data_IF_437296266093
#
_entry.id   IF_437296266093
#
_cell.length_a   1.000
_cell.length_b   1.000
_cell.length_c   1.000
_cell.angle_alpha   90.00
_cell.angle_beta   90.00
_cell.angle_gamma   90.00
#
_symmetry.space_group_name_H-M   'P 1'
#
loop_
_entity.id
_entity.type
_entity.pdbx_description
1 polymer ?
#
# COMPACT_ATOMS: atom_id res chain seq x y z
N UNK A 1 -0.44 -17.43 -8.53
CA UNK A 1 -0.45 -17.25 -6.95
C UNK A 1 -1.35 -17.15 -6.31
N UNK A 2 -1.45 -17.37 -5.28
CA UNK A 2 -2.63 -17.13 -3.98
C UNK A 2 -2.38 -15.91 -3.72
N UNK A 3 -3.63 -14.86 -3.29
CA UNK A 3 -3.82 -13.86 -2.56
C UNK A 3 -2.92 -13.80 -1.51
N UNK A 4 -2.07 -12.32 -0.98
CA UNK A 4 -1.74 -12.24 -0.07
C UNK A 4 -2.85 -11.92 1.12
N UNK A 5 -3.08 -12.67 1.94
CA UNK A 5 -4.32 -12.36 3.30
C UNK A 5 -3.60 -11.47 4.26
N UNK A 6 -4.59 -11.45 5.08
CA UNK A 6 -4.23 -10.93 6.79
C UNK A 6 -3.76 -12.15 7.35
N UNK A 7 -4.64 -13.39 7.49
CA UNK A 7 -4.28 -14.72 7.63
C UNK A 7 -2.95 -15.08 7.46
N UNK A 8 -2.37 -15.49 6.22
CA UNK A 8 -1.22 -15.21 5.81
C UNK A 8 -0.36 -14.66 6.39
N UNK A 9 -0.30 -13.34 6.76
CA UNK A 9 0.84 -12.50 7.25
C UNK A 9 0.92 -13.05 8.57
N UNK A 10 -0.12 -13.07 9.46
CA UNK A 10 -0.14 -13.72 10.87
C UNK A 10 0.23 -15.08 10.97
N UNK A 11 0.28 -15.94 10.37
CA UNK A 11 1.59 -16.83 9.84
C UNK A 11 2.55 -16.62 9.75
N UNK A 12 2.84 -15.70 8.92
CA UNK A 12 4.47 -15.38 8.69
C UNK A 12 5.28 -14.78 9.75
N UNK A 13 4.01 -13.89 10.56
CA UNK A 13 5.05 -13.82 11.54
C UNK A 13 5.17 -14.71 12.91
N UNK A 14 3.57 -15.09 13.03
CA UNK A 14 4.09 -16.64 14.02
C UNK A 14 4.90 -17.34 13.66
N UNK A 15 6.00 -17.65 12.54
CA UNK A 15 6.43 -18.61 11.32
C UNK A 15 7.81 -17.94 11.74
N UNK A 16 8.03 -16.69 11.90
CA UNK A 16 8.97 -15.62 12.61
C UNK A 16 9.93 -15.84 10.75
N UNK A 17 8.86 -16.17 9.78
CA UNK A 17 9.50 -15.72 7.87
C UNK A 17 8.88 -14.06 7.73
N UNK A 18 10.24 -13.39 7.42
CA UNK A 18 10.39 -12.16 6.79
C UNK A 18 9.58 -12.15 5.64
N UNK A 19 8.80 -10.81 5.21
CA UNK A 19 8.31 -10.64 3.76
C UNK A 19 8.62 -9.18 3.97
N UNK A 20 8.84 -8.71 2.24
CA UNK A 20 9.14 -7.51 1.85
C UNK A 20 7.20 -6.54 2.02
N UNK A 21 7.52 -5.49 2.14
CA UNK A 21 7.12 -4.41 2.00
C UNK A 21 7.42 -2.89 1.23
N UNK A 22 6.76 -2.39 0.04
CA UNK A 22 7.08 -1.50 -0.23
C UNK A 22 6.03 -0.44 -0.37
N UNK A 23 6.39 0.78 -0.39
CA UNK A 23 5.10 1.86 -0.66
C UNK A 23 4.44 1.96 -2.72
N UNK A 24 3.94 2.19 -2.45
CA UNK A 24 2.98 2.91 -4.15
C UNK A 24 2.45 3.25 -3.93
N UNK A 25 1.93 4.58 -4.47
CA UNK A 25 0.98 5.89 -4.91
C UNK A 25 0.20 5.75 -6.09
N UNK A 26 0.42 4.90 -6.98
CA UNK A 26 -0.40 4.64 -8.12
C UNK A 26 -0.87 3.31 -8.28
N UNK A 27 -1.21 3.06 -10.10
CA UNK A 27 -1.83 1.63 -10.51
C UNK A 27 -0.29 0.63 -10.91
N UNK A 28 0.12 1.62 -11.38
CA UNK A 28 1.18 1.29 -12.44
C UNK A 28 2.29 0.26 -11.76
N UNK A 29 2.79 1.09 -10.65
CA UNK A 29 3.76 0.66 -9.99
C UNK A 29 3.46 -0.12 -9.12
N UNK A 30 2.00 -0.43 -8.37
CA UNK A 30 1.65 -1.15 -7.65
C UNK A 30 1.03 -2.54 -8.81
N UNK A 31 1.06 -2.57 -9.83
CA UNK A 31 1.11 -3.36 -10.66
C UNK A 31 2.84 -4.28 -11.06
N UNK A 32 3.33 -3.47 -11.30
CA UNK A 32 4.83 -3.57 -11.31
C UNK A 32 5.26 -4.79 -9.88
N UNK A 33 5.24 -3.97 -8.80
CA UNK A 33 5.86 -4.88 -7.93
C UNK A 33 4.92 -6.04 -7.57
N UNK A 34 3.68 -6.32 -8.30
CA UNK A 34 2.83 -7.41 -8.04
C UNK A 34 3.63 -8.07 -8.65
N UNK A 35 3.43 -8.05 -10.12
CA UNK A 35 4.69 -9.07 -10.90
C UNK A 35 6.10 -9.31 -10.60
N UNK A 36 6.71 -8.37 -9.93
CA UNK A 36 8.43 -8.99 -9.42
C UNK A 36 7.61 -9.85 -7.58
N UNK A 37 6.54 -10.05 -6.91
CA UNK A 37 6.42 -10.74 -6.03
C UNK A 37 6.42 -9.94 -4.92
N UNK A 38 6.59 -8.82 -4.96
CA UNK A 38 5.77 -7.99 -3.96
C UNK A 38 4.36 -8.17 -3.65
N UNK A 39 4.11 -8.31 -2.83
CA UNK A 39 2.20 -8.64 -2.47
C UNK A 39 2.03 -8.18 -1.27
N UNK A 40 2.65 -7.09 -0.45
CA UNK A 40 2.44 -5.92 0.47
C UNK A 40 2.59 -4.89 0.04
N UNK A 41 1.63 -3.59 -0.16
CA UNK A 41 2.48 -2.11 -0.72
C UNK A 41 1.42 -1.41 0.80
N UNK A 42 1.99 -0.61 0.60
CA UNK A 42 1.60 0.76 1.47
C UNK A 42 1.15 2.09 0.55
N UNK A 43 0.27 2.57 1.11
CA UNK A 43 -0.10 3.86 1.00
C UNK A 43 0.08 4.61 2.19
N UNK A 44 1.32 5.32 2.36
CA UNK A 44 1.20 5.94 3.61
C UNK A 44 1.35 7.62 3.47
N UNK A 45 1.62 8.28 4.07
CA UNK A 45 1.74 9.66 4.65
C UNK A 45 3.08 10.34 4.00
N UNK A 46 4.07 9.27 3.43
CA UNK A 46 5.50 9.90 2.91
C UNK A 46 5.02 9.82 1.62
N UNK A 47 3.76 9.80 0.43
CA UNK A 47 3.17 10.63 -0.16
C UNK A 47 3.49 12.33 -0.64
N UNK A 48 3.07 12.64 1.12
CA UNK A 48 4.14 14.44 1.36
C UNK A 48 4.89 14.63 0.82
N UNK A 49 6.05 13.78 0.95
CA UNK A 49 7.52 14.23 0.51
C UNK A 49 7.86 13.83 -0.79
N UNK A 50 7.18 12.74 -1.22
CA UNK A 50 7.97 12.23 -2.36
C UNK A 50 7.00 11.98 -3.91
N UNK A 51 5.46 12.44 -3.22
CA UNK A 51 4.55 12.87 -4.57
C UNK A 51 4.10 14.66 -4.48
N UNK A 52 3.84 14.97 -3.21
CA UNK A 52 3.11 16.68 -2.91
C UNK A 52 4.81 17.75 -2.64
N UNK A 53 5.92 17.11 -2.49
CA UNK A 53 6.92 18.13 -2.37
C UNK A 53 6.94 18.63 -1.24
N UNK A 54 6.09 18.48 -0.39
CA UNK A 54 6.24 18.90 1.24
C UNK A 54 7.51 18.50 1.97
N UNK A 55 8.22 19.36 2.80
CA UNK A 55 9.19 19.07 3.93
C UNK A 55 8.75 18.15 5.05
N UNK A 56 7.79 17.76 5.03
CA UNK A 56 7.46 16.70 6.16
C UNK A 56 6.12 16.12 6.14
N UNK A 57 5.36 14.85 6.57
CA UNK A 57 4.00 14.38 5.89
C UNK A 57 3.31 14.94 6.99
N UNK A 58 3.45 16.18 7.54
CA UNK A 58 2.18 16.85 8.32
C UNK A 58 1.31 17.39 7.69
N UNK A 59 1.32 18.08 6.40
CA UNK A 59 0.31 18.58 5.65
C UNK A 59 -0.54 17.46 5.01
N UNK A 60 -0.01 15.91 5.20
CA UNK A 60 -0.89 15.13 4.41
C UNK A 60 -2.50 14.62 4.99
N UNK A 61 -3.56 14.80 4.27
CA UNK A 61 -4.92 14.81 4.56
C UNK A 61 -5.61 13.06 4.55
N UNK A 62 -6.33 12.83 4.78
CA UNK A 62 -6.88 11.45 4.96
C UNK A 62 -7.53 11.30 3.36
N UNK A 63 -8.19 12.31 2.87
CA UNK A 63 -8.47 12.53 1.46
C UNK A 63 -7.08 12.33 0.48
N UNK A 64 -6.01 12.91 0.91
CA UNK A 64 -4.86 12.62 -0.26
C UNK A 64 -4.58 10.99 -0.22
N UNK A 65 -4.67 10.47 1.27
CA UNK A 65 -4.18 8.97 1.27
C UNK A 65 -5.36 8.06 0.48
N UNK A 66 -6.48 8.75 0.53
CA UNK A 66 -7.89 8.18 0.09
C UNK A 66 -7.60 8.01 -1.44
N UNK A 67 -6.98 9.04 -1.78
CA UNK A 67 -6.96 9.14 -3.65
C UNK A 67 -6.07 8.28 -4.07
N UNK A 68 -4.81 7.79 -2.94
CA UNK A 68 -4.12 7.15 -3.80
C UNK A 68 -4.38 5.58 -3.59
N UNK A 69 -5.10 5.67 -2.52
CA UNK A 69 -5.51 4.37 -2.37
C UNK A 69 -6.29 3.65 -2.92
N UNK A 70 -5.99 2.20 -3.90
CA UNK A 70 -6.87 1.54 -5.01
C UNK A 70 -8.32 1.35 -4.57
N UNK A 71 -8.85 2.26 -4.39
CA UNK A 71 -10.63 2.17 -3.83
C UNK A 71 -11.09 1.90 -5.21
N UNK A 72 -11.96 0.44 -5.21
CA UNK A 72 -12.84 0.53 -6.67
C UNK A 72 -12.15 0.03 -7.98
N UNK A 73 -11.41 0.55 -8.38
CA UNK A 73 -10.99 0.54 -9.40
C UNK A 73 -11.45 -0.66 -10.41
N UNK A 74 -12.15 -0.15 -11.53
CA UNK A 74 -12.61 -1.14 -12.41
C UNK A 74 -11.30 -2.39 -12.87
N UNK A 75 -10.36 -1.60 -13.16
CA UNK A 75 -9.18 -2.31 -13.53
C UNK A 75 -8.24 -3.18 -12.33
N UNK A 76 -8.95 -3.11 -11.02
CA UNK A 76 -8.31 -3.71 -10.03
C UNK A 76 -9.89 -5.00 -9.89
N UNK A 77 -10.58 -4.96 -10.26
CA UNK A 77 -11.25 -6.23 -10.72
C UNK A 77 -10.82 -7.11 -11.65
N UNK A 78 -10.29 -6.48 -13.03
CA UNK A 78 -9.64 -7.02 -14.30
C UNK A 78 -8.25 -7.90 -13.79
N UNK A 79 -8.10 -7.44 -12.60
CA UNK A 79 -6.21 -8.32 -12.80
C UNK A 79 -6.96 -9.32 -11.94
N UNK A 80 -6.15 -10.84 -11.84
CA UNK A 80 -6.09 -11.96 -11.58
C UNK A 80 -5.97 -12.07 -10.27
N UNK A 81 -6.59 -12.70 -9.81
CA UNK A 81 -6.53 -12.65 -8.02
C UNK A 81 -4.86 -12.95 -7.64
N UNK A 82 -4.16 -13.59 -8.19
CA UNK A 82 -2.87 -13.91 -8.19
C UNK A 82 -1.93 -12.57 -8.09
N UNK A 83 -3.11 -11.20 -8.48
CA UNK A 83 -2.33 -10.22 -9.03
C UNK A 83 -2.91 -8.80 -7.82
N UNK A 84 -3.90 -9.25 -7.24
CA UNK A 84 -4.29 -7.79 -6.89
C UNK A 84 -3.30 -7.46 -5.28
N UNK A 85 -2.43 -6.60 -5.09
CA UNK A 85 -1.53 -6.82 -4.20
C UNK A 85 -2.37 -6.35 -2.98
N UNK A 86 -1.91 -6.83 -1.81
CA UNK A 86 -2.43 -6.28 -0.43
C UNK A 86 -1.94 -5.08 -0.48
N UNK A 87 -2.82 -3.93 -0.04
CA UNK A 87 -2.30 -2.40 -0.12
C UNK A 87 -3.71 -1.85 1.16
N UNK A 88 -2.47 -1.09 1.95
CA UNK A 88 -2.41 -0.87 3.40
C UNK A 88 -2.66 0.77 3.26
N UNK A 89 -3.69 1.49 3.83
CA UNK A 89 -3.64 2.81 3.80
C UNK A 89 -3.11 2.84 5.52
N UNK A 90 -2.04 4.14 5.83
CA UNK A 90 -1.79 4.52 7.02
C UNK A 90 -1.55 6.19 7.24
N UNK A 91 -1.75 6.59 8.04
CA UNK A 91 -1.64 8.07 8.10
C UNK A 91 -1.29 7.85 9.73
N UNK A 92 -0.08 8.46 10.04
CA UNK A 92 0.17 9.06 11.41
C UNK A 92 -0.75 9.91 12.40
N UNK A 93 -1.16 9.59 13.27
CA UNK A 93 -2.34 10.86 13.93
C UNK A 93 -1.25 11.93 14.11
N UNK A 94 -0.88 12.98 13.74
CA UNK A 94 -0.26 14.13 13.80
C UNK A 94 -0.30 14.50 15.09
N UNK A 95 0.32 14.66 16.45
CA UNK A 95 0.28 15.27 17.55
C UNK A 95 0.24 16.95 17.15
N UNK A 96 -0.84 17.43 16.92
CA UNK A 96 -1.33 18.80 17.28
C UNK A 96 -0.64 19.27 18.54
N UNK A 97 0.23 20.33 18.09
CA UNK A 97 0.39 21.68 18.86
C UNK A 97 -0.94 22.12 19.07
#
# INVERSE_FOLDING_TARGET
MKPTTISLLQKCKQEKKRFATITAYDYSFAKLFADEGINVMLVGDSLGMTIQGHDSTLPVTVEDIAYHTPRGTPRRAELPAALRPAVYGLRHPGTGM
#
